data_IF_002406695932
#
_entry.id   IF_002406695932
#
_cell.length_a   1.000
_cell.length_b   1.000
_cell.length_c   1.000
_cell.angle_alpha   90.00
_cell.angle_beta   90.00
_cell.angle_gamma   90.00
#
_symmetry.space_group_name_H-M   'P 1'
#
loop_
_entity.id
_entity.type
_entity.pdbx_description
1 polymer ?
#
# COMPACT_ATOMS: atom_id res chain seq x y z
N UNK A 1 30.27 -18.21 15.86
CA UNK A 1 30.99 -17.71 17.01
C UNK A 1 31.70 -16.79 17.17
N UNK A 2 32.48 -16.05 15.72
CA UNK A 2 32.84 -14.77 16.26
C UNK A 2 31.65 -14.02 16.37
N UNK A 3 30.39 -13.88 15.38
CA UNK A 3 29.46 -12.66 15.35
C UNK A 3 29.02 -12.58 16.59
N UNK A 4 28.72 -14.19 17.46
CA UNK A 4 28.25 -14.08 18.30
C UNK A 4 28.89 -13.09 19.68
N UNK A 5 30.76 -13.22 19.72
CA UNK A 5 31.30 -13.04 20.36
C UNK A 5 31.30 -10.87 20.20
N UNK A 6 31.63 -10.78 18.82
CA UNK A 6 31.40 -9.30 18.68
C UNK A 6 29.67 -8.68 19.12
N UNK A 7 29.11 -9.07 19.02
CA UNK A 7 27.11 -9.25 20.10
C UNK A 7 27.96 -8.94 21.14
N UNK A 8 28.29 -9.70 22.14
CA UNK A 8 28.78 -9.46 23.25
C UNK A 8 28.99 -8.61 23.76
N UNK A 9 30.35 -8.06 23.02
CA UNK A 9 31.69 -7.01 23.70
C UNK A 9 31.02 -5.20 22.88
N UNK A 10 30.48 -5.73 21.67
CA UNK A 10 30.05 -3.74 20.94
C UNK A 10 28.27 -3.73 20.85
N UNK A 11 28.07 -4.61 21.11
CA UNK A 11 25.77 -4.62 21.11
C UNK A 11 25.37 -5.07 19.44
N UNK A 12 24.21 -5.17 19.31
CA UNK A 12 23.50 -4.82 18.16
C UNK A 12 23.24 -3.60 17.63
N UNK A 13 23.67 -3.39 16.46
CA UNK A 13 23.41 -2.33 15.65
C UNK A 13 22.46 -1.26 16.20
N UNK A 14 20.95 -2.04 16.70
CA UNK A 14 19.79 -0.78 17.14
C UNK A 14 20.58 -0.91 18.53
N UNK A 15 20.75 -1.44 19.71
CA UNK A 15 21.98 -0.95 20.91
C UNK A 15 23.03 0.44 20.61
N UNK A 16 23.64 0.58 19.31
CA UNK A 16 24.22 1.49 19.60
C UNK A 16 23.93 2.46 18.68
N UNK A 17 22.86 2.25 17.81
CA UNK A 17 21.82 3.64 17.52
C UNK A 17 21.20 4.47 18.60
N UNK A 18 20.71 3.38 19.36
CA UNK A 18 20.02 3.54 20.78
C UNK A 18 20.51 4.84 21.77
N UNK A 19 22.40 4.02 21.51
CA UNK A 19 23.24 4.97 23.09
C UNK A 19 23.25 6.26 22.30
N UNK A 20 23.31 6.68 21.00
CA UNK A 20 23.61 7.63 20.01
C UNK A 20 22.14 8.36 19.80
N UNK A 21 21.16 8.06 20.32
CA UNK A 21 20.25 8.97 20.29
C UNK A 21 19.97 9.29 22.05
N UNK A 22 20.30 8.50 22.74
CA UNK A 22 19.54 8.66 24.09
C UNK A 22 20.00 10.08 24.49
N UNK A 23 21.15 10.86 24.40
CA UNK A 23 21.13 11.63 24.86
C UNK A 23 19.84 13.02 24.08
N UNK A 24 20.06 12.77 23.31
CA UNK A 24 18.89 13.51 22.41
C UNK A 24 17.30 13.58 23.45
N UNK A 25 17.31 12.37 23.76
CA UNK A 25 16.03 11.85 24.76
C UNK A 25 15.96 12.43 26.17
N UNK A 26 17.43 13.02 26.66
CA UNK A 26 17.41 13.84 28.03
C UNK A 26 17.14 15.25 27.85
N UNK A 27 17.80 15.29 26.56
CA UNK A 27 17.08 17.34 26.19
C UNK A 27 16.04 16.94 26.03
N UNK A 28 15.16 16.60 25.21
CA UNK A 28 13.66 16.56 24.93
C UNK A 28 12.75 16.57 26.35
N UNK A 29 13.40 15.68 27.26
CA UNK A 29 13.28 15.55 28.84
C UNK A 29 13.07 17.03 29.25
N UNK A 30 14.50 17.48 29.52
CA UNK A 30 14.57 18.76 29.87
C UNK A 30 13.75 20.03 29.79
N UNK A 31 12.98 19.87 28.21
CA UNK A 31 12.19 20.99 28.04
C UNK A 31 10.82 21.00 28.39
N UNK A 32 10.52 19.54 28.81
CA UNK A 32 8.81 19.17 29.20
C UNK A 32 8.11 19.52 30.41
N UNK A 33 9.20 20.51 31.53
CA UNK A 33 8.93 21.55 32.45
C UNK A 33 7.91 22.81 31.67
N UNK A 34 9.00 23.40 31.04
CA UNK A 34 8.65 24.66 30.40
C UNK A 34 7.48 24.44 29.39
N UNK A 35 7.37 23.46 28.69
CA UNK A 35 5.91 22.91 27.81
C UNK A 35 5.28 22.78 28.66
N UNK A 36 5.31 22.30 29.72
CA UNK A 36 3.88 21.87 30.55
C UNK A 36 3.43 23.44 31.20
N UNK A 37 4.14 24.45 31.07
CA UNK A 37 3.90 25.24 32.02
C UNK A 37 3.37 26.65 31.19
N UNK A 38 3.71 26.45 29.89
CA UNK A 38 2.91 27.16 28.97
C UNK A 38 1.62 26.99 28.70
N UNK A 39 0.66 28.38 28.35
CA UNK A 39 -0.76 28.53 27.99
C UNK A 39 -0.73 27.76 26.51
N UNK A 40 -2.28 26.93 26.64
CA UNK A 40 -2.42 26.74 25.15
C UNK A 40 -1.63 27.76 23.98
N UNK A 41 -2.23 28.90 24.12
CA UNK A 41 -1.66 30.07 23.13
C UNK A 41 -0.17 30.21 23.01
N UNK A 42 0.63 29.82 23.91
CA UNK A 42 1.93 30.11 24.15
C UNK A 42 2.66 28.54 23.70
N UNK A 43 2.07 27.40 23.75
CA UNK A 43 2.30 26.64 23.16
C UNK A 43 2.04 26.05 21.56
N UNK A 44 1.01 26.47 21.30
CA UNK A 44 0.77 27.08 19.60
C UNK A 44 1.79 28.16 19.33
N UNK A 45 2.03 29.20 19.75
CA UNK A 45 3.20 29.61 18.86
C UNK A 45 4.63 29.28 18.86
N UNK A 46 4.88 28.20 19.56
CA UNK A 46 6.00 27.73 19.52
C UNK A 46 6.47 27.73 18.10
N UNK A 47 5.48 26.45 17.61
CA UNK A 47 5.69 26.44 15.72
C UNK A 47 5.91 28.07 15.12
N UNK A 48 5.59 29.20 15.62
CA UNK A 48 6.14 30.10 14.93
C UNK A 48 7.88 30.32 15.24
N UNK A 49 7.54 30.01 16.16
CA UNK A 49 9.42 30.29 17.59
C UNK A 49 9.94 29.48 16.11
N UNK A 50 9.71 27.88 15.89
CA UNK A 50 10.19 27.27 15.21
C UNK A 50 10.75 27.95 13.72
N UNK A 51 9.61 27.91 12.64
CA UNK A 51 10.03 28.22 11.60
C UNK A 51 10.88 29.44 11.78
N UNK A 52 10.30 30.52 12.30
CA UNK A 52 11.69 31.72 12.55
C UNK A 52 12.83 31.11 12.82
N UNK A 53 13.36 30.09 13.61
CA UNK A 53 14.89 29.66 13.61
C UNK A 53 15.38 28.98 12.61
N UNK A 54 14.37 28.42 11.91
CA UNK A 54 14.57 27.35 10.62
C UNK A 54 15.05 28.71 9.61
N UNK A 55 14.13 29.30 9.39
CA UNK A 55 14.46 30.95 8.55
C UNK A 55 15.88 31.52 8.79
N UNK A 56 16.00 31.17 10.08
CA UNK A 56 17.81 32.01 10.21
C UNK A 56 18.96 31.10 10.19
N UNK A 57 18.43 30.10 9.78
CA UNK A 57 19.44 28.85 9.17
C UNK A 57 19.74 27.69 10.52
N UNK A 58 19.03 27.70 11.30
CA UNK A 58 18.86 26.51 12.25
C UNK A 58 18.45 25.20 11.40
N UNK A 59 19.11 24.22 12.11
CA UNK A 59 18.70 22.83 11.41
C UNK A 59 17.61 22.32 12.35
N UNK A 60 16.91 21.22 11.02
CA UNK A 60 15.86 20.74 12.25
C UNK A 60 16.29 19.91 13.61
N UNK A 61 17.33 19.28 13.47
CA UNK A 61 17.95 18.52 14.77
C UNK A 61 18.83 19.49 15.82
N UNK A 62 18.70 20.69 15.68
CA UNK A 62 18.65 21.90 16.47
C UNK A 62 17.59 22.14 17.54
N UNK A 63 16.25 21.82 16.73
CA UNK A 63 15.28 22.58 17.27
C UNK A 63 14.26 20.88 17.80
N UNK A 64 14.99 20.35 17.35
CA UNK A 64 14.21 18.66 17.50
C UNK A 64 14.50 18.56 19.32
N UNK A 65 14.92 18.58 20.08
CA UNK A 65 14.27 18.40 21.54
C UNK A 65 13.05 19.28 22.22
N UNK A 66 13.00 20.69 21.52
CA UNK A 66 12.18 21.34 21.82
C UNK A 66 11.13 21.29 21.06
N UNK A 67 11.12 21.10 19.97
CA UNK A 67 9.76 20.63 19.33
C UNK A 67 9.16 19.82 19.40
N UNK A 68 10.01 18.29 20.04
CA UNK A 68 9.12 16.95 20.06
C UNK A 68 8.61 17.14 21.90
N UNK A 69 9.50 18.00 23.06
CA UNK A 69 8.87 18.41 24.06
C UNK A 69 7.05 19.19 23.74
N UNK A 70 7.04 20.21 23.24
CA UNK A 70 6.24 20.56 22.53
C UNK A 70 5.40 19.92 21.84
N UNK A 71 5.06 18.97 21.05
CA UNK A 71 4.14 18.46 20.55
C UNK A 71 3.69 17.02 21.35
N UNK A 72 4.50 16.40 22.17
CA UNK A 72 4.30 15.64 23.42
C UNK A 72 3.39 16.60 24.40
N UNK A 73 3.32 17.42 24.56
CA UNK A 73 2.35 18.20 25.22
C UNK A 73 0.80 18.63 24.83
N UNK A 74 1.63 18.87 23.82
CA UNK A 74 0.36 18.96 22.55
C UNK A 74 -0.56 17.47 22.68
N UNK A 75 0.22 16.64 22.38
CA UNK A 75 -0.49 15.39 22.50
C UNK A 75 -1.18 14.99 23.54
N UNK A 76 -0.70 15.24 24.62
CA UNK A 76 -1.66 15.28 25.97
C UNK A 76 -2.65 16.00 26.18
N UNK A 77 -2.48 17.23 25.86
CA UNK A 77 -3.60 18.26 26.11
C UNK A 77 -4.91 17.73 25.24
N UNK A 78 -4.66 17.42 23.88
CA UNK A 78 -5.73 17.30 22.96
C UNK A 78 -6.43 16.12 22.96
N UNK A 79 -5.36 14.84 22.83
CA UNK A 79 -5.56 13.37 22.75
C UNK A 79 -5.59 12.69 23.48
N UNK A 80 -5.44 12.98 25.31
CA UNK A 80 -5.14 12.43 26.14
C UNK A 80 -3.79 11.54 26.49
N UNK A 81 -2.89 11.46 25.68
CA UNK A 81 -1.90 10.85 25.54
C UNK A 81 -0.33 11.49 25.07
N UNK A 82 0.15 11.09 26.21
CA UNK A 82 1.65 11.67 26.42
C UNK A 82 2.55 10.54 25.69
N UNK A 83 3.06 10.48 24.82
CA UNK A 83 4.18 9.80 24.52
C UNK A 83 5.02 9.25 25.56
N UNK A 84 5.53 8.22 26.07
CA UNK A 84 6.60 7.28 26.45
C UNK A 84 7.76 7.80 25.78
N UNK A 85 8.89 7.58 26.49
CA UNK A 85 10.50 7.88 26.39
C UNK A 85 10.94 6.75 25.27
N UNK A 86 10.32 5.61 24.93
CA UNK A 86 10.63 4.52 23.88
C UNK A 86 9.98 5.02 22.90
N UNK A 87 8.98 5.67 22.96
CA UNK A 87 8.33 6.67 21.28
C UNK A 87 8.79 7.42 21.22
N UNK A 88 9.37 8.15 22.14
CA UNK A 88 10.13 9.25 22.14
C UNK A 88 11.66 9.05 20.97
N UNK A 89 12.45 7.91 21.75
CA UNK A 89 13.02 6.97 21.19
C UNK A 89 12.75 6.93 19.73
N UNK A 90 11.72 6.26 19.47
CA UNK A 90 11.33 5.74 17.92
C UNK A 90 11.06 6.70 17.29
N UNK A 91 10.81 7.54 17.87
CA UNK A 91 10.38 9.22 16.95
C UNK A 91 11.16 10.16 16.37
N UNK A 92 12.62 9.54 17.29
CA UNK A 92 14.32 10.17 16.72
C UNK A 92 14.39 9.51 15.96
N UNK A 93 14.30 8.19 16.30
CA UNK A 93 14.84 7.08 15.17
C UNK A 93 14.29 7.49 13.35
N UNK A 94 12.71 7.58 13.94
CA UNK A 94 11.92 8.12 12.51
C UNK A 94 12.91 9.67 11.79
N UNK A 95 12.67 10.30 12.74
CA UNK A 95 13.27 11.48 11.99
C UNK A 95 14.41 11.56 11.38
N UNK A 96 15.64 10.50 11.65
CA UNK A 96 17.03 10.36 11.17
C UNK A 96 16.71 9.16 10.15
N UNK A 97 15.64 9.48 9.48
CA UNK A 97 15.47 8.12 8.03
C UNK A 97 15.53 7.01 8.25
N UNK A 98 15.10 6.07 9.61
CA UNK A 98 15.54 4.94 9.96
C UNK A 98 14.29 4.40 9.57
N UNK A 99 14.52 2.78 9.99
CA UNK A 99 13.39 2.44 10.53
C UNK A 99 12.62 1.89 11.86
N UNK A 100 11.74 2.77 12.64
CA UNK A 100 11.65 1.81 14.25
C UNK A 100 10.74 0.81 13.99
N UNK A 101 11.36 -0.65 14.47
CA UNK A 101 10.81 -1.73 14.73
C UNK A 101 10.35 -1.82 15.72
N UNK A 102 9.45 -1.00 16.03
CA UNK A 102 8.32 -1.20 17.32
C UNK A 102 7.18 -2.41 17.39
N UNK A 103 7.09 -3.00 18.30
CA UNK A 103 6.12 -4.39 18.91
C UNK A 103 4.81 -4.07 18.79
N UNK A 104 3.76 -5.00 17.79
CA UNK A 104 2.42 -4.64 17.53
C UNK A 104 1.82 -3.90 18.85
N UNK A 105 1.28 -2.55 19.08
CA UNK A 105 0.52 -2.17 20.07
C UNK A 105 1.14 -1.27 21.02
N UNK A 106 2.48 -1.14 20.74
CA UNK A 106 3.54 0.19 21.37
C UNK A 106 3.19 1.23 20.67
N UNK A 107 2.18 1.53 19.98
CA UNK A 107 1.37 2.84 19.73
C UNK A 107 2.36 3.72 18.35
N UNK A 108 2.79 3.19 17.89
CA UNK A 108 3.30 3.29 16.36
C UNK A 108 2.74 4.77 15.74
N UNK A 109 1.74 4.57 15.68
CA UNK A 109 0.77 6.01 15.59
C UNK A 109 0.90 7.39 16.06
N UNK A 110 1.26 7.02 17.27
CA UNK A 110 1.30 8.18 18.62
C UNK A 110 3.12 8.94 18.20
N UNK A 111 3.51 7.67 18.02
CA UNK A 111 5.56 7.95 17.49
C UNK A 111 5.55 8.72 16.30
N UNK A 112 4.78 8.63 15.32
CA UNK A 112 4.86 9.26 14.11
C UNK A 112 4.63 10.81 13.92
N UNK A 113 3.76 11.27 15.07
CA UNK A 113 3.33 12.19 15.24
C UNK A 113 4.62 13.72 15.63
N UNK A 114 5.50 13.20 16.13
CA UNK A 114 6.97 14.05 16.53
C UNK A 114 8.02 13.98 15.39
N UNK A 115 8.22 12.83 14.62
CA UNK A 115 8.67 13.51 13.45
C UNK A 115 7.66 14.30 12.32
N UNK A 116 6.89 13.55 12.45
CA UNK A 116 5.76 14.61 11.02
C UNK A 116 6.10 16.00 11.48
N UNK A 117 5.21 16.38 12.92
CA UNK A 117 5.43 17.49 13.29
C UNK A 117 6.80 18.55 12.90
N UNK A 118 8.02 17.74 13.66
CA UNK A 118 9.81 18.33 13.10
C UNK A 118 9.45 18.52 11.88
N UNK A 119 9.84 17.97 10.66
CA UNK A 119 9.89 17.94 9.71
C UNK A 119 8.93 18.43 8.78
N UNK A 120 7.31 18.89 9.27
CA UNK A 120 6.85 19.62 8.63
C UNK A 120 7.01 21.32 8.62
N UNK A 121 7.81 21.78 9.88
CA UNK A 121 7.45 23.07 9.98
C UNK A 121 8.83 23.70 8.85
N UNK A 122 9.76 22.71 8.40
CA UNK A 122 10.23 23.14 7.16
C UNK A 122 9.64 23.71 5.98
N UNK A 123 8.17 23.50 5.86
CA UNK A 123 6.63 23.80 4.92
C UNK A 123 7.17 23.38 3.41
N UNK A 124 8.26 22.02 3.61
CA UNK A 124 8.52 21.59 2.12
C UNK A 124 7.23 20.12 2.03
N UNK A 125 6.40 19.78 3.08
CA UNK A 125 5.09 18.64 3.48
C UNK A 125 5.90 17.45 3.53
N UNK A 126 5.19 17.09 4.67
CA UNK A 126 5.42 15.41 4.73
C UNK A 126 3.91 14.55 4.90
N UNK A 127 4.19 13.40 3.74
CA UNK A 127 3.88 12.16 3.48
C UNK A 127 3.44 11.03 4.63
N UNK A 128 2.55 10.60 5.24
CA UNK A 128 2.30 9.61 6.31
C UNK A 128 1.43 8.47 5.68
N UNK A 129 2.42 7.40 5.57
CA UNK A 129 1.70 6.69 3.83
C UNK A 129 1.22 5.11 4.94
N UNK A 130 0.03 4.76 4.33
CA UNK A 130 -0.63 4.08 5.14
C UNK A 130 -1.02 2.79 3.93
N UNK A 131 -1.00 1.74 4.52
CA UNK A 131 -1.62 0.62 3.38
C UNK A 131 -2.88 0.80 2.74
N UNK A 132 -4.47 1.36 3.44
CA UNK A 132 -5.30 1.42 2.68
C UNK A 132 -6.10 2.69 3.32
N UNK A 133 -6.93 3.38 2.79
CA UNK A 133 -7.81 4.73 3.33
C UNK A 133 -8.58 4.32 4.15
N UNK A 134 -8.57 3.54 4.98
CA UNK A 134 -9.41 3.57 6.29
C UNK A 134 -8.67 3.63 7.19
N UNK A 135 -7.13 3.30 7.26
CA UNK A 135 -6.15 3.96 8.20
C UNK A 135 -5.55 5.08 8.29
N UNK A 136 -5.40 5.81 6.94
CA UNK A 136 -5.23 7.08 6.11
C UNK A 136 -6.03 8.22 6.97
N UNK A 137 -7.86 7.53 6.62
CA UNK A 137 -8.58 8.25 7.19
C UNK A 137 -8.69 8.20 9.15
N UNK A 138 -8.05 7.28 9.59
CA UNK A 138 -8.42 7.05 11.10
C UNK A 138 -7.43 7.62 11.57
N UNK A 139 -6.23 7.67 11.19
CA UNK A 139 -5.22 8.53 11.86
C UNK A 139 -4.95 9.65 11.45
N UNK A 140 -5.54 9.93 10.28
CA UNK A 140 -5.52 11.57 9.93
C UNK A 140 -6.61 12.26 11.58
N UNK A 141 -7.56 11.81 11.48
CA UNK A 141 -8.37 12.34 12.02
C UNK A 141 -8.85 11.86 13.69
N UNK A 142 -7.05 10.80 14.28
CA UNK A 142 -6.92 11.02 15.34
C UNK A 142 -5.53 11.94 15.85
N UNK A 143 -5.01 11.73 15.01
CA UNK A 143 -3.57 12.51 15.38
C UNK A 143 -3.55 14.09 15.09
N UNK A 144 -4.28 14.09 13.76
CA UNK A 144 -4.81 15.57 12.91
C UNK A 144 -5.20 16.47 14.06
N UNK A 145 -5.55 16.89 14.68
CA UNK A 145 -6.11 17.88 15.87
C UNK A 145 -4.85 17.87 17.01
N UNK A 146 -3.73 17.16 16.44
CA UNK A 146 -2.57 17.29 17.34
C UNK A 146 -1.87 18.75 16.77
N UNK A 147 -1.73 18.41 15.54
CA UNK A 147 -0.75 19.17 14.23
C UNK A 147 -2.02 20.53 14.22
N UNK A 148 -3.25 20.44 14.18
CA UNK A 148 -3.33 21.55 14.09
C UNK A 148 -4.09 22.41 15.10
N UNK A 149 -3.87 22.02 16.65
CA UNK A 149 -3.73 22.51 17.60
C UNK A 149 -2.45 23.18 17.72
N UNK A 150 -0.96 22.81 17.42
CA UNK A 150 0.16 23.55 17.10
C UNK A 150 0.11 24.37 15.63
N UNK A 151 -0.79 24.86 15.02
CA UNK A 151 -0.99 25.26 13.93
C UNK A 151 -0.31 25.08 12.62
N UNK A 152 -0.74 23.38 12.43
CA UNK A 152 -0.17 23.18 10.72
C UNK A 152 -1.76 22.41 10.73
N UNK A 153 -1.48 22.52 9.35
CA UNK A 153 -2.67 21.63 8.25
C UNK A 153 -2.43 20.40 7.65
N UNK A 154 -3.89 19.86 8.03
CA UNK A 154 -3.50 18.23 7.69
C UNK A 154 -4.23 18.10 6.66
N UNK A 155 -3.87 17.77 5.55
CA UNK A 155 -4.08 17.21 4.17
C UNK A 155 -4.74 15.46 4.49
N UNK A 156 -6.02 14.93 3.50
CA UNK A 156 -6.10 13.73 3.54
C UNK A 156 -6.24 13.33 2.00
N UNK A 157 -5.58 12.29 1.53
CA UNK A 157 -5.84 11.63 0.61
C UNK A 157 -6.55 10.58 0.09
N UNK A 158 -7.70 10.26 -0.57
CA UNK A 158 -8.35 9.29 -0.83
C UNK A 158 -8.81 8.75 -1.93
N UNK A 159 -9.27 7.73 -2.19
CA UNK A 159 -9.45 7.00 -3.40
C UNK A 159 -10.36 8.04 -4.71
N UNK A 160 -11.26 9.00 -4.32
CA UNK A 160 -12.16 9.56 -5.04
C UNK A 160 -12.19 10.86 -5.05
N UNK A 161 -11.28 11.14 -4.68
CA UNK A 161 -11.19 12.15 -4.50
C UNK A 161 -10.87 12.99 -5.98
N UNK A 162 -10.94 14.23 -6.44
CA UNK A 162 -11.06 14.75 -7.63
C UNK A 162 -9.54 15.72 -7.57
N UNK A 163 -9.14 16.01 -8.29
CA UNK A 163 -8.20 17.01 -8.90
C UNK A 163 -8.09 18.24 -7.73
N UNK A 164 -8.92 19.34 -7.66
CA UNK A 164 -8.89 20.20 -6.75
C UNK A 164 -8.90 20.24 -5.71
N UNK A 165 -9.68 19.23 -4.89
CA UNK A 165 -9.55 18.86 -3.70
C UNK A 165 -8.46 17.89 -3.10
N UNK A 166 -7.19 17.19 -4.09
CA UNK A 166 -6.14 16.69 -4.04
C UNK A 166 -4.84 17.74 -3.97
N UNK A 167 -5.23 18.40 -4.61
CA UNK A 167 -4.33 19.76 -4.54
C UNK A 167 -4.72 20.55 -3.17
N UNK A 168 -5.68 20.64 -2.47
CA UNK A 168 -5.56 20.95 -1.31
C UNK A 168 -4.93 20.27 -0.47
N UNK A 169 -5.22 19.25 -0.45
CA UNK A 169 -4.32 17.83 0.43
C UNK A 169 -3.26 18.08 0.71
N UNK A 170 -2.54 18.18 -0.92
CA UNK A 170 -0.64 17.84 -0.77
C UNK A 170 -0.37 19.51 -0.29
N UNK A 171 -1.09 20.32 -0.97
CA UNK A 171 -0.86 21.79 -0.67
C UNK A 171 -0.60 21.95 1.52
N UNK A 172 -1.13 20.98 2.12
CA UNK A 172 -0.97 21.35 3.42
C UNK A 172 0.03 20.61 3.94
N UNK A 173 0.77 21.17 5.40
CA UNK A 173 1.79 21.35 5.84
C UNK A 173 1.83 19.21 5.96
N UNK A 174 1.41 18.77 6.42
CA UNK A 174 1.59 17.30 6.28
C UNK A 174 0.10 16.24 5.43
N UNK A 175 0.14 15.54 4.85
CA UNK A 175 -0.68 14.46 3.94
C UNK A 175 -0.94 13.18 4.53
N UNK A 176 -1.60 12.63 4.79
CA UNK A 176 -1.96 11.35 5.06
C UNK A 176 -2.62 11.02 3.59
N UNK A 177 -2.12 9.30 3.11
CA UNK A 177 -2.84 8.85 2.25
C UNK A 177 -2.35 7.48 1.92
N UNK A 178 -2.57 6.46 1.02
CA UNK A 178 -1.86 4.97 1.02
C UNK A 178 -0.99 5.07 0.07
N UNK A 179 -0.21 3.81 -0.06
CA UNK A 179 1.10 3.76 -1.02
C UNK A 179 0.40 3.97 -2.26
N UNK A 180 -0.36 3.29 -2.95
CA UNK A 180 -1.50 3.66 -3.92
C UNK A 180 -1.79 4.53 -4.45
N UNK A 181 -2.55 5.50 -3.83
CA UNK A 181 -2.92 6.60 -4.13
C UNK A 181 -1.56 7.68 -4.53
N UNK A 182 -0.56 7.54 -3.61
CA UNK A 182 0.44 8.37 -3.10
C UNK A 182 1.62 8.25 -4.93
N UNK A 183 1.59 6.68 -5.39
CA UNK A 183 2.07 6.51 -6.25
C UNK A 183 1.45 7.01 -7.88
N UNK A 184 -0.15 6.75 -7.56
CA UNK A 184 -0.68 7.05 -8.91
C UNK A 184 -1.18 8.77 -9.23
N UNK A 185 -0.66 9.26 -7.80
CA UNK A 185 -0.78 10.57 -8.15
C UNK A 185 0.14 11.15 -8.94
N UNK A 186 1.42 10.15 -8.27
CA UNK A 186 2.52 10.83 -9.06
C UNK A 186 2.87 10.10 -10.76
N UNK A 187 2.41 9.11 -10.98
CA UNK A 187 2.00 8.89 -12.34
C UNK A 187 1.05 10.06 -13.03
N UNK A 188 0.01 10.36 -12.70
CA UNK A 188 -0.85 11.30 -13.19
C UNK A 188 -0.34 13.24 -13.62
N UNK A 189 0.38 13.11 -12.41
CA UNK A 189 1.52 14.32 -12.74
C UNK A 189 2.38 14.20 -13.59
N UNK A 190 3.37 12.85 -13.56
CA UNK A 190 4.02 12.69 -15.02
C UNK A 190 3.48 13.08 -16.13
N UNK A 191 2.26 12.94 -16.61
CA UNK A 191 1.46 12.73 -17.46
C UNK A 191 0.33 14.04 -17.88
N UNK A 192 0.99 15.13 -16.57
CA UNK A 192 0.03 16.34 -16.77
C UNK A 192 0.46 17.01 -17.96
N UNK A 193 -0.23 17.64 -18.81
CA UNK A 193 -0.04 18.25 -19.86
C UNK A 193 0.97 19.93 -19.45
N UNK A 194 -0.22 20.20 -18.39
CA UNK A 194 0.20 21.77 -17.67
C UNK A 194 0.36 21.54 -16.24
N UNK A 195 1.59 22.27 -15.98
CA UNK A 195 1.88 22.21 -14.30
C UNK A 195 1.07 22.35 -13.67
N UNK A 196 -0.15 23.66 -13.98
CA UNK A 196 -1.68 23.76 -12.77
C UNK A 196 -2.30 22.08 -12.65
N UNK A 197 -2.11 21.11 -13.42
CA UNK A 197 -2.72 20.18 -13.50
C UNK A 197 -2.12 18.97 -12.30
N UNK A 198 -0.71 19.72 -11.78
CA UNK A 198 -0.26 18.16 -10.76
C UNK A 198 -0.56 18.67 -9.49
N UNK A 199 -0.61 17.40 -8.78
CA UNK A 199 -1.43 17.70 -7.40
C UNK A 199 -0.13 17.45 -6.75
N UNK A 200 0.61 17.44 -6.76
CA UNK A 200 2.14 16.60 -5.51
C UNK A 200 2.96 17.46 -5.57
N UNK A 201 3.28 18.09 -4.20
CA UNK A 201 4.83 18.75 -4.34
C UNK A 201 6.12 17.88 -4.87
N UNK A 202 7.53 18.74 -4.53
CA UNK A 202 8.74 17.59 -4.03
C UNK A 202 8.64 16.83 -3.33
N UNK A 203 8.53 15.53 -3.23
CA UNK A 203 8.83 14.72 -2.47
C UNK A 203 10.02 15.25 -1.40
N UNK A 204 9.55 15.10 -0.20
CA UNK A 204 10.61 15.70 0.48
C UNK A 204 10.78 14.65 1.73
N UNK A 205 9.57 14.19 2.72
CA UNK A 205 10.60 13.31 3.68
C UNK A 205 8.63 12.46 3.92
N UNK A 206 8.84 11.27 3.60
CA UNK A 206 7.80 9.80 3.72
C UNK A 206 8.11 9.53 5.55
N UNK A 207 6.96 8.80 5.71
CA UNK A 207 6.93 8.38 6.95
C UNK A 207 5.63 7.07 6.43
N UNK A 208 6.35 5.81 6.58
CA UNK A 208 5.66 4.30 6.16
C UNK A 208 5.19 3.58 7.03
N UNK A 209 4.10 3.52 7.21
CA UNK A 209 3.29 2.82 8.02
C UNK A 209 2.95 1.17 7.52
N UNK A 210 3.65 0.20 8.36
CA UNK A 210 4.07 -0.92 7.96
C UNK A 210 4.81 -1.56 7.00
N UNK A 211 6.24 -0.68 6.74
CA UNK A 211 6.75 -0.36 6.04
C UNK A 211 7.77 -1.78 4.92
N UNK A 212 7.53 -2.62 5.72
CA UNK A 212 7.99 -3.95 5.31
C UNK A 212 6.47 -4.54 4.12
N UNK A 213 5.73 -4.40 4.21
CA UNK A 213 4.37 -4.74 3.13
C UNK A 213 4.75 -3.72 2.72
N UNK A 214 4.65 -2.65 2.30
CA UNK A 214 4.97 -2.11 1.10
C UNK A 214 6.00 -1.99 0.35
N UNK A 215 7.21 -2.02 1.00
CA UNK A 215 8.75 -2.07 0.52
C UNK A 215 9.54 -3.18 0.51
N UNK A 216 8.75 -4.48 1.32
CA UNK A 216 9.74 -5.33 0.89
C UNK A 216 8.27 -6.43 -0.02
N UNK A 217 6.80 -6.61 0.54
CA UNK A 217 6.54 -7.93 0.06
C UNK A 217 5.35 -7.22 -1.11
N UNK A 218 4.75 -5.94 -1.58
CA UNK A 218 4.73 -5.41 -2.71
C UNK A 218 5.35 -4.38 -3.30
N UNK A 219 7.16 -4.43 -3.29
CA UNK A 219 7.68 -3.34 -3.71
C UNK A 219 8.20 -3.37 -5.14
N UNK A 220 8.20 -4.80 -5.51
CA UNK A 220 7.67 -4.77 -7.17
C UNK A 220 6.37 -4.90 -8.07
N UNK A 221 5.38 -4.59 -6.81
CA UNK A 221 4.09 -4.29 -7.80
C UNK A 221 4.49 -3.15 -8.50
N UNK A 222 3.70 -3.05 -9.66
CA UNK A 222 3.92 -1.87 -10.63
C UNK A 222 2.65 -1.46 -10.55
N UNK A 223 2.62 -0.15 -10.00
CA UNK A 223 1.50 1.07 -10.54
C UNK A 223 1.08 1.20 -12.00
N UNK A 224 0.15 0.60 -12.88
CA UNK A 224 0.09 0.97 -14.05
C UNK A 224 -1.44 1.83 -14.39
N UNK A 225 -1.30 3.17 -15.08
CA UNK A 225 -1.90 3.79 -16.17
C UNK A 225 -1.62 2.85 -17.15
N UNK A 226 -3.16 2.69 -18.01
CA UNK A 226 -3.60 2.16 -19.48
C UNK A 226 -4.18 3.28 -19.98
N UNK A 227 -3.93 3.38 -21.24
CA UNK A 227 -4.61 4.33 -21.96
C UNK A 227 -5.53 3.31 -23.22
N UNK A 228 -6.81 3.58 -23.65
CA UNK A 228 -7.23 3.22 -24.98
C UNK A 228 -5.72 3.58 -26.12
N UNK A 229 -5.77 2.65 -27.05
CA UNK A 229 -5.37 3.02 -28.47
C UNK A 229 -6.07 3.93 -29.42
N UNK A 230 -5.02 4.63 -30.23
CA UNK A 230 -5.92 5.13 -30.90
C UNK A 230 -6.58 4.36 -31.96
N UNK A 231 -6.07 3.48 -32.25
CA UNK A 231 -6.21 2.61 -33.58
C UNK A 231 -7.56 1.92 -33.49
N UNK A 232 -8.80 1.82 -34.66
CA UNK A 232 -10.04 1.64 -35.00
C UNK A 232 -10.04 0.20 -34.65
N UNK A 233 -10.87 -0.39 -33.99
CA UNK A 233 -10.91 -2.45 -33.93
C UNK A 233 -11.54 -2.84 -35.33
N UNK A 234 -12.52 -2.04 -35.92
CA UNK A 234 -12.39 -1.90 -37.33
C UNK A 234 -11.70 -3.29 -38.62
N UNK A 235 -10.31 -2.51 -37.92
CA UNK A 235 -9.45 -3.68 -39.00
C UNK A 235 -9.30 -4.76 -38.17
N UNK A 236 -9.42 -5.25 -37.07
CA UNK A 236 -9.38 -6.71 -36.96
C UNK A 236 -10.44 -7.68 -37.86
N UNK A 237 -11.75 -7.04 -37.93
CA UNK A 237 -12.62 -7.68 -38.69
C UNK A 237 -12.20 -7.69 -40.05
N UNK A 238 -11.91 -6.68 -40.61
CA UNK A 238 -11.52 -6.77 -42.02
C UNK A 238 -10.05 -8.28 -42.04
N UNK A 239 -9.01 -7.87 -41.57
CA UNK A 239 -7.74 -8.61 -41.02
C UNK A 239 -8.58 -10.41 -41.59
N UNK A 240 -10.00 -10.44 -40.23
CA UNK A 240 -10.53 -11.58 -40.54
C UNK A 240 -10.85 -12.49 -41.50
N UNK A 241 -11.41 -11.18 -42.03
CA UNK A 241 -12.10 -11.52 -43.37
C UNK A 241 -11.01 -11.72 -44.69
N UNK A 242 -10.28 -11.30 -44.41
CA UNK A 242 -8.88 -11.79 -45.31
C UNK A 242 -8.23 -12.83 -45.38
N UNK A 243 -8.33 -13.59 -43.99
CA UNK A 243 -7.12 -14.50 -43.69
C UNK A 243 -8.07 -15.88 -43.94
N UNK A 244 -9.30 -15.84 -43.60
CA UNK A 244 -10.31 -16.85 -43.82
C UNK A 244 -10.24 -17.21 -45.61
N UNK A 245 -9.94 -16.21 -46.32
CA UNK A 245 -9.86 -16.86 -47.64
C UNK A 245 -8.44 -16.74 -48.11
N UNK A 246 -7.13 -17.00 -47.11
CA UNK A 246 -5.96 -17.53 -47.07
C UNK A 246 -6.00 -19.04 -47.32
N UNK A 247 -5.08 -19.76 -47.90
CA UNK A 247 -4.95 -21.39 -47.75
C UNK A 247 -3.62 -21.67 -47.39
N UNK A 248 -3.39 -22.57 -46.41
CA UNK A 248 -2.61 -23.17 -45.31
C UNK A 248 -1.67 -24.09 -46.92
N UNK A 249 -0.35 -24.44 -46.83
CA UNK A 249 0.69 -24.62 -47.79
C UNK A 249 0.51 -23.65 -48.94
N UNK A 250 -0.40 -23.13 -49.44
CA UNK A 250 -0.38 -22.20 -50.61
C UNK A 250 0.44 -20.68 -49.91
N UNK A 251 -0.65 -19.99 -48.91
CA UNK A 251 0.12 -19.01 -48.68
C UNK A 251 0.63 -18.49 -47.07
N UNK A 252 0.65 -19.43 -46.79
CA UNK A 252 1.22 -19.53 -44.88
C UNK A 252 1.83 -21.32 -44.76
N UNK A 253 2.64 -21.12 -44.10
CA UNK A 253 2.84 -22.27 -43.24
C UNK A 253 2.99 -22.10 -42.39
N UNK A 254 2.54 -23.34 -41.38
CA UNK A 254 2.77 -23.63 -39.98
C UNK A 254 3.80 -24.59 -38.98
N UNK A 255 4.10 -23.76 -38.34
CA UNK A 255 5.14 -24.34 -37.29
C UNK A 255 4.99 -24.71 -35.76
N UNK A 256 4.17 -26.13 -35.76
CA UNK A 256 3.58 -26.46 -34.73
C UNK A 256 4.98 -26.36 -33.26
N UNK A 257 5.76 -26.67 -33.79
CA UNK A 257 6.44 -26.43 -32.18
C UNK A 257 6.76 -24.77 -31.98
N UNK A 258 5.96 -24.22 -31.16
CA UNK A 258 6.26 -22.25 -31.01
C UNK A 258 4.59 -21.47 -31.52
N UNK A 259 3.46 -22.34 -31.99
CA UNK A 259 2.47 -21.60 -32.65
C UNK A 259 2.78 -20.95 -33.54
N UNK A 260 3.71 -20.76 -34.59
CA UNK A 260 4.19 -19.58 -35.55
C UNK A 260 3.41 -19.99 -36.28
N UNK A 261 2.98 -18.86 -37.18
CA UNK A 261 2.68 -19.16 -38.49
C UNK A 261 3.68 -18.37 -39.37
N UNK A 262 4.31 -18.75 -40.31
CA UNK A 262 4.82 -17.88 -42.07
C UNK A 262 3.92 -17.49 -42.73
N UNK A 263 4.11 -16.41 -43.25
CA UNK A 263 3.53 -16.08 -44.43
C UNK A 263 4.53 -16.34 -45.59
N UNK A 264 3.79 -17.20 -46.86
CA UNK A 264 4.74 -16.99 -47.91
C UNK A 264 4.34 -15.95 -49.24
N UNK A 265 5.24 -15.89 -49.56
CA UNK A 265 5.32 -14.62 -51.06
C UNK A 265 4.17 -14.76 -51.73
N UNK A 266 3.70 -15.70 -51.91
CA UNK A 266 2.22 -16.08 -53.05
C UNK A 266 1.13 -15.33 -51.71
N UNK A 267 1.33 -15.66 -50.40
CA UNK A 267 0.81 -15.01 -49.26
C UNK A 267 0.43 -13.35 -49.02
N UNK A 268 1.40 -13.55 -49.25
CA UNK A 268 2.05 -11.55 -49.00
C UNK A 268 1.89 -10.85 -49.92
N UNK A 269 1.72 -10.99 -51.37
CA UNK A 269 0.95 -10.37 -52.71
C UNK A 269 -0.78 -10.70 -52.30
N UNK A 270 -0.93 -11.95 -51.87
CA UNK A 270 -2.44 -11.99 -51.90
C UNK A 270 -3.23 -11.04 -51.13
N UNK A 271 -2.23 -10.99 -49.61
CA UNK A 271 -2.52 -10.10 -48.78
C UNK A 271 -2.67 -8.38 -49.53
N UNK A 272 -1.75 -8.10 -49.98
CA UNK A 272 -1.99 -6.90 -50.38
C UNK A 272 -2.95 -6.35 -51.41
N UNK A 273 -3.51 -7.85 -52.36
CA UNK A 273 -4.60 -7.41 -53.49
C UNK A 273 -5.88 -7.50 -52.28
N UNK A 274 -5.81 -8.00 -51.52
CA UNK A 274 -6.99 -8.16 -50.54
C UNK A 274 -7.04 -7.22 -49.50
N UNK A 275 -6.42 -6.40 -49.29
CA UNK A 275 -5.91 -5.06 -48.08
C UNK A 275 -6.52 -3.80 -49.01
N UNK A 276 -6.08 -4.15 -50.11
CA UNK A 276 -5.82 -3.14 -50.96
C UNK A 276 -5.15 -1.98 -50.80
N UNK A 277 -3.59 -2.55 -49.80
CA UNK A 277 -2.12 -1.94 -49.71
C UNK A 277 -1.32 -2.47 -50.92
N UNK A 278 -0.40 -1.33 -51.27
CA UNK A 278 1.02 -1.62 -51.58
C UNK A 278 1.92 -1.84 -50.61
N UNK A 279 2.95 -2.92 -51.09
CA UNK A 279 4.36 -2.85 -49.61
C UNK A 279 3.56 -2.87 -48.54
N UNK A 280 2.90 -3.87 -48.22
CA UNK A 280 2.71 -4.55 -46.94
C UNK A 280 3.56 -4.37 -45.50
N UNK A 281 4.53 -5.29 -46.12
CA UNK A 281 6.13 -5.24 -45.79
C UNK A 281 7.05 -4.42 -44.99
N UNK A 282 7.39 -3.30 -45.76
CA UNK A 282 7.70 -1.97 -45.87
C UNK A 282 7.23 -0.70 -44.80
N UNK A 283 5.74 -0.72 -45.02
CA UNK A 283 4.91 0.29 -44.83
C UNK A 283 3.93 -0.25 -43.97
N UNK A 284 3.09 -1.41 -44.13
CA UNK A 284 2.63 -1.57 -43.15
C UNK A 284 2.87 -2.89 -41.68
N UNK A 285 3.96 -3.02 -41.15
CA UNK A 285 4.07 -3.96 -40.32
C UNK A 285 3.03 -4.42 -39.23
N UNK A 286 2.17 -2.95 -38.79
CA UNK A 286 1.21 -3.52 -38.13
C UNK A 286 0.40 -4.06 -38.05
N UNK A 287 -0.57 -4.17 -39.59
CA UNK A 287 -0.71 -5.25 -40.41
C UNK A 287 -0.37 -6.60 -40.38
N UNK A 288 0.79 -7.21 -41.10
CA UNK A 288 1.31 -7.87 -41.53
C UNK A 288 1.64 -8.74 -39.52
N UNK A 289 1.44 -7.76 -38.58
CA UNK A 289 1.22 -8.62 -37.62
C UNK A 289 0.00 -8.94 -37.22
N UNK A 290 -1.11 -8.01 -37.03
CA UNK A 290 -2.71 -8.32 -36.79
C UNK A 290 -3.11 -9.82 -38.36
N UNK A 291 -2.41 -9.97 -38.78
CA UNK A 291 -2.27 -10.99 -39.80
C UNK A 291 -1.83 -11.97 -39.23
N UNK A 292 -0.78 -12.33 -38.69
CA UNK A 292 -0.21 -13.24 -38.00
C UNK A 292 -0.61 -13.77 -37.07
N UNK A 293 -1.43 -13.32 -36.18
CA UNK A 293 -2.25 -12.71 -34.97
C UNK A 293 -3.49 -13.75 -35.37
N UNK A 294 -3.93 -13.24 -36.47
CA UNK A 294 -5.37 -13.53 -36.86
C UNK A 294 -5.17 -15.31 -37.80
N UNK A 295 -4.47 -15.79 -38.44
CA UNK A 295 -3.75 -16.60 -38.70
C UNK A 295 -3.33 -17.56 -37.22
N UNK A 296 -2.85 -17.03 -36.46
CA UNK A 296 -2.38 -18.26 -35.39
C UNK A 296 -4.23 -18.72 -34.71
N UNK A 297 -4.97 -16.99 -34.27
CA UNK A 297 -6.00 -17.18 -34.01
C UNK A 297 -7.25 -19.10 -34.49
N UNK A 298 -6.75 -18.73 -36.10
CA UNK A 298 -7.66 -19.54 -36.11
C UNK A 298 -6.91 -20.90 -36.29
N UNK A 299 -5.82 -21.20 -36.36
CA UNK A 299 -4.96 -22.62 -36.56
C UNK A 299 -4.64 -23.28 -35.31
N UNK A 300 -4.47 -22.72 -34.26
CA UNK A 300 -3.67 -23.08 -32.68
C UNK A 300 -4.94 -22.84 -31.74
N UNK A 301 -6.21 -21.73 -32.09
CA UNK A 301 -7.04 -21.58 -31.07
C UNK A 301 -8.34 -22.34 -31.19
N UNK A 302 -8.81 -22.90 -30.22
CA UNK A 302 -10.23 -24.11 -30.84
C UNK A 302 -11.36 -23.58 -29.91
N UNK A 303 -12.52 -22.82 -29.71
CA UNK A 303 -13.46 -22.46 -29.29
C UNK A 303 -13.80 -23.69 -28.27
N UNK A 304 -14.15 -23.62 -27.16
CA UNK A 304 -14.39 -24.76 -26.07
C UNK A 304 -13.10 -25.71 -25.82
N UNK A 305 -11.92 -25.37 -26.26
CA UNK A 305 -10.67 -25.85 -25.45
C UNK A 305 -9.93 -24.81 -25.34
N UNK A 306 -9.31 -24.11 -25.94
CA UNK A 306 -8.05 -23.07 -25.28
C UNK A 306 -9.14 -22.00 -25.19
N UNK A 307 -10.41 -21.88 -25.37
CA UNK A 307 -11.00 -20.17 -24.91
C UNK A 307 -12.72 -21.05 -25.08
N UNK A 308 -13.25 -19.97 -24.74
CA UNK A 308 -14.95 -20.17 -24.39
C UNK A 308 -15.45 -18.86 -24.97
N UNK A 309 -16.59 -18.53 -25.45
CA UNK A 309 -17.59 -17.02 -25.56
C UNK A 309 -18.63 -17.35 -24.73
N UNK A 310 -18.46 -16.30 -23.36
CA UNK A 310 -19.76 -15.88 -22.77
C UNK A 310 -20.10 -14.62 -22.93
N UNK A 311 -21.93 -14.41 -22.68
CA UNK A 311 -21.95 -13.35 -22.70
C UNK A 311 -21.30 -12.10 -23.60
N UNK A 312 -20.83 -12.64 -24.78
CA UNK A 312 -20.63 -11.83 -26.19
C UNK A 312 -19.30 -11.57 -25.50
N UNK A 313 -18.12 -11.94 -24.75
CA UNK A 313 -16.94 -12.02 -24.86
C UNK A 313 -16.31 -13.31 -24.77
N UNK A 314 -14.77 -13.20 -25.33
CA UNK A 314 -13.88 -14.59 -24.85
C UNK A 314 -13.09 -14.22 -23.95
N UNK A 315 -13.40 -15.34 -23.07
CA UNK A 315 -12.79 -15.57 -22.12
C UNK A 315 -11.93 -16.82 -22.01
N UNK A 316 -10.70 -17.12 -21.94
CA UNK A 316 -9.19 -17.87 -21.73
C UNK A 316 -9.84 -19.02 -20.53
N UNK A 317 -9.60 -20.24 -21.18
CA UNK A 317 -9.49 -21.65 -20.28
C UNK A 317 -8.62 -21.75 -20.04
N UNK A 318 -8.03 -21.93 -18.77
CA UNK A 318 -6.90 -22.32 -18.53
C UNK A 318 -6.10 -23.58 -18.26
N UNK A 319 -5.22 -24.47 -19.41
CA UNK A 319 -5.22 -25.83 -19.84
C UNK A 319 -5.02 -26.93 -19.13
N UNK A 320 -4.25 -26.35 -18.13
CA UNK A 320 -4.64 -27.47 -16.76
C UNK A 320 -5.50 -27.75 -15.60
N UNK A 321 -6.55 -26.61 -15.54
CA UNK A 321 -7.55 -26.68 -14.63
C UNK A 321 -9.08 -26.89 -15.29
N UNK A 322 -8.99 -26.55 -16.32
CA UNK A 322 -10.09 -26.03 -17.32
C UNK A 322 -11.50 -25.30 -16.91
N UNK A 323 -10.81 -23.97 -16.20
CA UNK A 323 -11.39 -22.68 -15.45
C UNK A 323 -11.43 -21.94 -16.36
N UNK A 324 -12.13 -20.69 -16.59
CA UNK A 324 -12.40 -19.69 -17.23
C UNK A 324 -12.14 -18.90 -16.50
N UNK A 325 -10.78 -18.00 -17.57
CA UNK A 325 -10.12 -16.63 -16.40
C UNK A 325 -10.37 -15.56 -16.91
N UNK A 326 -11.46 -15.10 -15.66
CA UNK A 326 -12.12 -13.65 -15.95
C UNK A 326 -11.27 -12.79 -15.83
N UNK A 327 -11.01 -11.69 -16.81
CA UNK A 327 -9.98 -10.40 -16.84
C UNK A 327 -9.06 -10.93 -17.39
N UNK A 328 -8.55 -12.19 -17.57
CA UNK A 328 -7.20 -12.18 -18.39
C UNK A 328 -7.47 -12.17 -19.82
N UNK A 329 -6.48 -11.48 -20.58
CA UNK A 329 -6.30 -11.86 -22.20
C UNK A 329 -5.58 -11.99 -22.49
N UNK A 330 -5.25 -12.39 -23.98
CA UNK A 330 -4.04 -12.51 -24.56
C UNK A 330 -3.09 -11.66 -24.92
N UNK A 331 -2.07 -11.16 -25.00
CA UNK A 331 -0.99 -10.16 -25.64
C UNK A 331 -0.88 -10.42 -27.01
N UNK A 332 -0.40 -9.59 -27.54
CA UNK A 332 -0.02 -9.24 -28.67
C UNK A 332 -0.91 -9.15 -29.72
N UNK A 333 -2.54 -8.62 -29.71
CA UNK A 333 -3.34 -8.41 -30.11
C UNK A 333 -4.01 -9.67 -30.77
N UNK A 334 -3.66 -11.08 -29.86
CA UNK A 334 -4.11 -12.38 -30.13
C UNK A 334 -5.82 -12.74 -29.60
N UNK A 335 -5.69 -11.79 -28.54
CA UNK A 335 -7.38 -11.54 -28.02
C UNK A 335 -7.89 -10.99 -28.96
N UNK A 336 -7.86 -9.79 -29.32
CA UNK A 336 -8.54 -9.10 -30.30
C UNK A 336 -8.66 -9.52 -31.50
N UNK A 337 -7.38 -10.34 -32.22
CA UNK A 337 -8.13 -11.47 -33.44
C UNK A 337 -8.85 -12.62 -33.15
N UNK A 338 -9.22 -13.27 -31.41
CA UNK A 338 -9.83 -13.89 -31.45
C UNK A 338 -11.69 -13.86 -30.96
N UNK A 339 -11.33 -11.99 -30.64
CA UNK A 339 -12.71 -11.50 -30.42
C UNK A 339 -13.69 -11.32 -32.00
N UNK A 340 -12.63 -11.46 -33.10
CA UNK A 340 -12.94 -10.76 -34.26
C UNK A 340 -13.01 -12.26 -35.18
N UNK A 341 -12.69 -13.28 -34.89
CA UNK A 341 -12.79 -14.36 -35.40
C UNK A 341 -14.06 -14.79 -34.89
N UNK A 342 -14.54 -14.72 -34.15
CA UNK A 342 -15.73 -15.09 -32.88
C UNK A 342 -16.78 -13.98 -33.35
N UNK A 343 -16.81 -13.28 -33.92
CA UNK A 343 -18.06 -11.84 -34.25
C UNK A 343 -18.39 -11.09 -33.06
N UNK A 344 -17.51 -11.13 -32.03
CA UNK A 344 -18.01 -10.21 -30.84
C UNK A 344 -17.50 -9.15 -30.84
N UNK A 345 -17.41 -8.15 -29.75
CA UNK A 345 -17.19 -6.95 -30.30
C UNK A 345 -15.34 -7.12 -29.50
N UNK A 346 -14.49 -6.36 -30.46
CA UNK A 346 -13.32 -6.22 -30.54
C UNK A 346 -13.27 -5.14 -29.37
N UNK A 347 -12.59 -5.15 -28.15
CA UNK A 347 -12.31 -4.90 -26.97
C UNK A 347 -10.50 -3.95 -27.53
N UNK A 348 -10.71 -3.03 -27.02
CA UNK A 348 -9.35 -2.05 -26.90
C UNK A 348 -8.55 -3.26 -26.49
N UNK A 349 -6.93 -2.74 -26.76
CA UNK A 349 -5.90 -3.20 -26.13
C UNK A 349 -5.57 -2.40 -25.15
N UNK A 350 -5.28 -2.52 -24.12
CA UNK A 350 -4.90 -1.33 -23.16
C UNK A 350 -3.42 -0.92 -23.42
N UNK A 351 -3.14 0.11 -23.64
CA UNK A 351 -1.53 0.23 -23.85
C UNK A 351 -1.45 1.05 -22.58
N UNK A 352 -0.01 0.43 -21.94
CA UNK A 352 0.61 1.19 -20.79
C UNK A 352 1.16 2.00 -20.92
N UNK A 353 0.47 3.37 -20.25
CA UNK A 353 0.44 4.55 -20.66
C UNK A 353 1.93 5.11 -19.95
N UNK A 354 1.88 4.83 -18.56
CA UNK A 354 2.89 5.10 -17.46
C UNK A 354 2.67 3.69 -16.28
N UNK A 355 4.08 3.54 -15.93
CA UNK A 355 4.22 2.79 -14.70
C UNK A 355 5.06 3.18 -13.91
N UNK A 356 5.31 2.72 -12.40
CA UNK A 356 6.18 2.64 -11.94
C UNK A 356 6.06 1.82 -10.55
N UNK A 357 7.06 1.02 -9.71
CA UNK A 357 6.71 0.29 -8.71
C UNK A 357 6.87 1.16 -7.70
N UNK A 358 6.49 0.24 -6.61
CA UNK A 358 6.76 1.04 -5.22
C UNK A 358 8.22 1.37 -4.94
N UNK A 359 8.86 0.48 -4.86
CA UNK A 359 10.29 0.51 -4.92
C UNK A 359 10.74 1.68 -5.39
N UNK A 360 10.41 1.80 -6.66
CA UNK A 360 11.06 2.90 -7.76
C UNK A 360 10.04 4.51 -6.97
N UNK A 361 8.74 4.13 -6.90
CA UNK A 361 8.70 5.87 -6.36
C UNK A 361 8.95 6.08 -4.87
N UNK A 362 9.56 5.15 -3.65
CA UNK A 362 9.74 5.80 -2.49
C UNK A 362 11.11 6.35 -2.51
N UNK A 363 12.10 5.71 -3.48
CA UNK A 363 13.64 6.18 -3.19
C UNK A 363 13.20 7.78 -4.00
N UNK A 364 12.20 8.32 -4.28
CA UNK A 364 12.40 9.36 -5.37
C UNK A 364 12.37 10.74 -4.04
N UNK A 365 11.92 10.31 -2.80
CA UNK A 365 11.50 11.15 -1.27
C UNK A 365 13.19 11.59 -1.15
N UNK A 366 13.13 12.32 -0.99
CA UNK A 366 14.60 13.38 -0.26
C UNK A 366 14.88 12.67 1.21
N UNK A 367 14.02 12.32 2.39
CA UNK A 367 14.45 11.45 3.21
C UNK A 367 13.31 10.61 3.37
N UNK A 368 13.22 9.35 3.90
CA UNK A 368 12.42 7.97 4.05
C UNK A 368 12.66 7.67 5.31
N UNK A 369 11.52 7.52 6.05
CA UNK A 369 11.37 6.27 7.04
C UNK A 369 10.37 5.72 7.15
N UNK A 370 10.62 4.87 8.21
CA UNK A 370 9.20 4.12 8.19
C UNK A 370 8.96 2.85 9.68
N UNK A 371 7.73 2.24 9.82
CA UNK A 371 7.45 1.84 10.66
C UNK A 371 6.85 0.89 10.83
N UNK A 372 7.18 -0.94 11.78
CA UNK A 372 6.53 -2.04 11.26
C UNK A 372 6.79 -2.89 12.86
N UNK A 373 6.25 -3.81 13.19
CA UNK A 373 6.62 -4.96 14.26
C UNK A 373 7.75 -5.80 13.65
N UNK A 374 7.79 -6.02 12.11
CA UNK A 374 8.71 -7.45 11.81
C UNK A 374 10.42 -6.72 11.19
N UNK A 375 10.68 -5.59 10.74
CA UNK A 375 11.65 -5.35 9.82
C UNK A 375 12.94 -5.85 10.28
N UNK A 376 13.31 -6.50 11.42
CA UNK A 376 14.44 -7.36 11.67
C UNK A 376 14.72 -7.99 10.44
N UNK A 377 14.01 -9.06 10.12
CA UNK A 377 14.14 -10.25 9.16
C UNK A 377 14.83 -9.70 8.07
N UNK A 378 13.79 -8.57 7.94
CA UNK A 378 14.66 -8.05 6.07
C UNK A 378 15.42 -7.04 6.39
N UNK A 379 16.10 -6.92 7.36
CA UNK A 379 16.92 -5.52 7.68
C UNK A 379 18.15 -5.31 6.26
N UNK A 380 18.58 -6.44 5.71
CA UNK A 380 19.49 -6.49 4.90
C UNK A 380 19.13 -6.08 3.28
N UNK A 381 17.98 -6.61 3.18
CA UNK A 381 16.91 -5.65 2.01
C UNK A 381 16.93 -4.40 2.25
N UNK A 382 15.59 -3.81 3.18
CA UNK A 382 16.07 -2.20 3.70
C UNK A 382 17.07 -1.96 3.06
N UNK A 383 18.45 -2.65 3.74
CA UNK A 383 19.82 -1.56 3.92
C UNK A 383 20.46 -1.26 2.00
N UNK A 384 20.30 -2.54 1.52
CA UNK A 384 20.45 -2.68 0.24
C UNK A 384 19.92 -1.85 -1.01
N UNK A 385 18.42 -1.84 -0.47
CA UNK A 385 17.89 -1.48 -1.87
C UNK A 385 17.53 0.26 -1.33
N UNK A 386 17.05 0.39 -0.35
CA UNK A 386 16.60 2.07 0.10
C UNK A 386 17.65 2.28 1.46
N UNK A 387 19.10 2.40 1.26
CA UNK A 387 19.71 2.82 2.24
C UNK A 387 18.89 3.25 3.89
N UNK A 388 18.18 2.58 4.01
CA UNK A 388 17.29 2.79 5.80
C UNK A 388 18.04 1.54 6.33
N UNK A 389 18.56 1.77 7.28
CA UNK A 389 18.77 1.24 9.15
C UNK A 389 17.49 1.03 9.40
N UNK A 390 17.56 -0.26 10.09
CA UNK A 390 16.29 -0.94 11.30
C UNK A 390 17.10 -0.89 12.32
N UNK A 391 16.32 0.05 13.45
CA UNK A 391 16.06 0.05 14.98
C UNK A 391 14.99 -0.73 15.71
N UNK A 392 15.49 -1.60 16.11
CA UNK A 392 15.01 -2.50 17.14
C UNK A 392 14.44 -1.20 18.62
N UNK A 393 13.10 -0.48 18.82
CA UNK A 393 13.07 -0.06 20.06
C UNK A 393 12.09 -1.09 20.92
N UNK A 394 13.03 -0.75 22.15
CA UNK A 394 12.55 -1.77 23.42
C UNK A 394 10.69 -1.50 23.50
N UNK A 395 9.99 -2.35 24.61
CA UNK A 395 8.87 -2.00 24.66
C UNK A 395 8.87 -1.07 25.67
N UNK A 396 7.71 -0.49 26.38
CA UNK A 396 7.78 0.39 26.98
C UNK A 396 7.46 -0.56 29.02
N UNK A 397 7.33 -1.43 28.87
CA UNK A 397 7.11 -2.38 29.70
C UNK A 397 7.09 -4.06 29.41
N UNK A 398 8.06 -4.64 30.27
CA UNK A 398 8.43 -5.92 29.68
C UNK A 398 7.20 -6.63 29.01
N UNK A 399 7.31 -7.73 28.00
CA UNK A 399 6.88 -8.12 27.14
C UNK A 399 6.21 -9.75 28.14
N UNK A 400 5.13 -9.57 28.36
CA UNK A 400 5.07 -10.71 29.12
C UNK A 400 3.89 -11.73 28.29
N UNK A 401 3.61 -11.26 27.12
CA UNK A 401 2.68 -11.78 26.48
C UNK A 401 3.39 -13.29 25.91
N UNK A 402 2.81 -14.60 25.75
CA UNK A 402 3.24 -15.95 25.77
C UNK A 402 2.25 -16.13 24.02
N UNK A 403 3.38 -16.73 23.49
CA UNK A 403 3.38 -16.79 21.93
C UNK A 403 3.05 -18.70 22.20
N UNK A 404 1.54 -18.89 21.89
CA UNK A 404 1.27 -20.16 22.04
C UNK A 404 1.72 -20.67 20.38
N UNK A 405 2.17 -22.47 21.09
CA UNK A 405 1.76 -22.97 19.50
C UNK A 405 0.64 -22.71 18.09
N UNK A 406 0.78 -22.43 16.65
CA UNK A 406 0.31 -22.99 16.22
C UNK A 406 -1.11 -23.68 16.02
N UNK A 407 -2.24 -23.49 16.26
CA UNK A 407 -3.17 -24.58 15.99
C UNK A 407 -3.78 -24.72 14.09
N UNK A 408 -3.84 -25.83 13.78
CA UNK A 408 -4.37 -25.99 12.59
C UNK A 408 -5.41 -26.39 12.82
N UNK A 409 -6.31 -26.07 11.67
CA UNK A 409 -7.89 -26.78 12.05
C UNK A 409 -8.20 -27.21 10.22
N UNK A 410 -8.74 -28.22 10.35
CA UNK A 410 -9.40 -28.95 9.07
C UNK A 410 -10.65 -27.65 8.25
N UNK A 411 -11.29 -27.00 9.00
CA UNK A 411 -12.38 -26.14 8.50
C UNK A 411 -12.38 -25.00 9.12
N UNK A 412 -12.79 -24.06 8.44
CA UNK A 412 -12.52 -22.85 9.04
C UNK A 412 -13.68 -22.36 10.06
N UNK A 413 -15.36 -23.24 9.88
CA UNK A 413 -16.20 -23.09 10.92
C UNK A 413 -15.18 -24.10 12.58
N UNK A 414 -14.21 -24.65 12.03
CA UNK A 414 -14.10 -25.57 13.53
C UNK A 414 -12.87 -24.36 14.03
N UNK A 415 -12.30 -23.43 13.52
CA UNK A 415 -11.10 -22.26 13.50
C UNK A 415 -11.50 -21.15 14.57
N UNK A 416 -12.93 -20.99 14.02
CA UNK A 416 -13.59 -19.94 14.65
C UNK A 416 -14.62 -20.35 16.23
N UNK A 417 -15.21 -21.53 16.09
CA UNK A 417 -15.86 -22.23 17.12
C UNK A 417 -14.85 -22.46 18.59
N UNK A 418 -13.28 -22.93 17.89
CA UNK A 418 -12.57 -22.88 19.22
C UNK A 418 -12.01 -21.55 19.30
N UNK A 419 -11.68 -20.66 18.95
CA UNK A 419 -11.43 -18.97 18.83
C UNK A 419 -12.33 -18.68 20.20
N UNK A 420 -13.49 -19.09 20.20
CA UNK A 420 -14.94 -18.01 20.64
C UNK A 420 -14.81 -19.04 22.21
N UNK A 421 -14.22 -20.23 22.30
CA UNK A 421 -14.31 -21.22 23.29
C UNK A 421 -13.13 -20.81 24.02
N UNK A 422 -11.58 -20.53 23.31
CA UNK A 422 -10.89 -20.34 23.97
C UNK A 422 -10.70 -18.69 24.85
N UNK A 423 -11.78 -17.47 24.00
CA UNK A 423 -11.79 -16.05 24.37
C UNK A 423 -12.82 -16.30 25.48
N UNK A 424 -14.02 -17.46 25.73
CA UNK A 424 -14.64 -17.37 26.82
C UNK A 424 -13.51 -18.17 28.01
N UNK A 425 -13.01 -18.99 27.98
CA UNK A 425 -11.74 -19.16 29.27
C UNK A 425 -11.12 -18.47 29.49
N UNK A 426 -10.60 -17.48 28.56
CA UNK A 426 -9.61 -16.91 29.41
C UNK A 426 -10.15 -15.68 30.02
N UNK A 427 -11.90 -15.35 29.48
CA UNK A 427 -12.18 -14.20 29.96
C UNK A 427 -13.29 -14.50 31.46
N UNK A 428 -13.36 -16.09 31.55
CA UNK A 428 -13.44 -16.53 33.08
C UNK A 428 -12.68 -16.56 33.92
N UNK A 429 -11.17 -16.61 33.91
CA UNK A 429 -10.07 -16.58 34.50
C UNK A 429 -9.78 -14.88 34.61
N UNK A 430 -9.60 -14.32 33.63
CA UNK A 430 -9.72 -12.63 34.16
C UNK A 430 -10.68 -12.37 35.49
N UNK A 431 -11.78 -12.74 35.27
CA UNK A 431 -13.16 -12.12 35.91
C UNK A 431 -12.44 -12.65 37.99
N UNK A 432 -11.81 -13.91 37.81
CA UNK A 432 -11.57 -14.00 39.21
C UNK A 432 -10.09 -13.61 39.61
N UNK A 433 -9.59 -13.05 38.89
CA UNK A 433 -8.15 -12.48 39.44
C UNK A 433 -7.85 -11.28 39.51
N UNK A 434 -8.78 -9.91 39.10
CA UNK A 434 -8.54 -8.76 38.59
C UNK A 434 -9.81 -8.16 39.30
N UNK A 435 -10.97 -8.66 39.74
CA UNK A 435 -12.26 -8.06 40.18
C UNK A 435 -12.70 -6.91 39.16
N UNK A 436 -12.75 -6.94 37.79
CA UNK A 436 -12.92 -5.89 36.43
C UNK A 436 -13.95 -7.23 36.11
N UNK A 437 -15.12 -5.82 35.05
CA UNK A 437 -16.01 -7.20 34.57
C UNK A 437 -15.57 -7.61 33.41
N UNK A 438 -15.88 -8.81 32.74
CA UNK A 438 -15.56 -9.80 32.41
C UNK A 438 -16.05 -9.96 30.78
N UNK A 439 -16.13 -10.44 29.89
CA UNK A 439 -16.28 -10.62 28.84
C UNK A 439 -17.73 -11.05 29.04
N UNK A 440 -18.17 -12.36 30.03
CA UNK A 440 -19.60 -12.92 30.33
C UNK A 440 -20.67 -11.03 30.66
N UNK A 441 -19.62 -9.95 31.52
CA UNK A 441 -20.83 -8.71 31.74
C UNK A 441 -20.87 -8.31 30.21
N UNK A 442 -20.23 -8.26 29.23
CA UNK A 442 -20.56 -7.53 28.11
C UNK A 442 -21.68 -8.37 27.25
N UNK A 443 -21.73 -10.33 27.25
CA UNK A 443 -22.45 -11.15 26.35
C UNK A 443 -22.99 -11.93 27.31
N UNK A 444 -24.28 -11.94 27.09
CA UNK A 444 -25.01 -13.14 27.69
C UNK A 444 -25.18 -14.25 26.77
N UNK A 445 -25.52 -15.69 26.59
CA UNK A 445 -25.99 -16.66 26.11
C UNK A 445 -27.07 -16.39 26.37
N UNK A 446 -28.13 -16.55 25.41
CA UNK A 446 -29.52 -16.92 25.24
C UNK A 446 -29.70 -17.65 24.64
N UNK A 447 -30.72 -18.77 25.08
CA UNK A 447 -31.19 -20.41 24.39
C UNK A 447 -31.80 -19.70 22.93
N UNK A 448 -30.81 -20.23 22.18
CA UNK A 448 -31.79 -19.89 20.56
C UNK A 448 -31.06 -18.51 19.88
N UNK A 449 -30.14 -17.59 20.77
CA UNK A 449 -29.43 -16.42 20.20
C UNK A 449 -28.66 -16.46 20.26
N UNK A 450 -27.65 -17.25 20.82
CA UNK A 450 -25.95 -17.77 20.67
C UNK A 450 -25.67 -16.31 21.98
N UNK A 451 -24.47 -15.72 21.95
CA UNK A 451 -24.08 -14.70 22.53
C UNK A 451 -24.57 -12.83 22.45
N UNK A 452 -25.45 -12.51 22.94
CA UNK A 452 -25.77 -11.33 22.93
C UNK A 452 -25.29 -10.14 23.69
N UNK A 453 -25.11 -9.18 23.34
CA UNK A 453 -24.70 -7.86 24.43
C UNK A 453 -25.58 -7.82 25.36
N UNK A 454 -25.03 -7.05 26.42
CA UNK A 454 -25.60 -6.87 28.14
C UNK A 454 -25.65 -5.63 28.13
N UNK A 455 -25.65 -4.89 27.15
CA UNK A 455 -25.70 -3.21 27.69
C UNK A 455 -25.75 -2.75 26.19
N UNK A 456 -26.21 -1.27 26.21
CA UNK A 456 -26.42 -0.21 25.22
C UNK A 456 -24.92 0.54 25.63
N UNK A 457 -24.23 0.53 26.15
CA UNK A 457 -23.33 1.60 25.97
C UNK A 457 -22.29 0.40 25.24
N UNK A 458 -21.01 0.97 23.95
CA UNK A 458 -19.70 0.21 23.94
C UNK A 458 -18.95 0.62 24.82
N UNK A 459 -18.66 -0.24 25.40
CA UNK A 459 -17.23 -0.30 26.19
C UNK A 459 -15.84 -0.88 25.10
N UNK A 460 -14.95 0.34 24.53
CA UNK A 460 -14.26 0.18 23.53
C UNK A 460 -13.03 -1.05 24.32
N UNK A 461 -13.44 -2.13 24.15
CA UNK A 461 -12.16 -3.11 23.70
C UNK A 461 -11.86 -3.64 22.39
N UNK A 462 -11.06 -4.04 21.91
CA UNK A 462 -10.57 -3.18 20.35
C UNK A 462 -10.73 -4.49 19.52
N UNK A 463 -11.98 -4.88 19.49
CA UNK A 463 -12.82 -5.33 18.63
C UNK A 463 -14.00 -4.90 18.41
N UNK A 464 -14.51 -4.59 17.58
CA UNK A 464 -15.61 -4.36 16.95
C UNK A 464 -16.28 -5.95 15.67
N UNK A 465 -17.57 -6.34 15.76
CA UNK A 465 -17.71 -7.36 15.34
C UNK A 465 -17.72 -7.29 13.85
N UNK A 466 -17.25 -5.96 13.39
CA UNK A 466 -16.92 -5.56 11.99
C UNK A 466 -15.33 -5.83 11.71
N UNK A 467 -14.68 -5.63 12.79
CA UNK A 467 -13.57 -5.76 12.67
C UNK A 467 -12.78 -7.45 12.05
N UNK A 468 -13.80 -8.53 12.81
CA UNK A 468 -13.21 -9.49 12.25
C UNK A 468 -13.75 -9.91 10.95
N UNK A 469 -14.37 -9.31 10.22
CA UNK A 469 -15.03 -9.67 8.52
C UNK A 469 -15.84 -11.00 8.81
N UNK A 470 -16.81 -11.28 9.90
CA UNK A 470 -17.50 -12.62 9.82
C UNK A 470 -18.75 -12.37 9.81
N UNK A 471 -19.58 -12.97 8.91
CA UNK A 471 -21.02 -13.12 8.54
C UNK A 471 -21.47 -13.41 9.64
N UNK A 472 -22.58 -12.00 9.87
CA UNK A 472 -23.53 -12.37 11.34
C UNK A 472 -24.50 -13.88 11.88
N UNK A 473 -24.09 -14.70 10.78
CA UNK A 473 -24.59 -16.46 10.80
C UNK A 473 -23.62 -16.88 12.02
N UNK A 474 -22.50 -16.48 11.88
CA UNK A 474 -21.41 -16.95 13.01
C UNK A 474 -21.48 -16.92 14.29
N UNK A 475 -21.98 -15.68 14.60
CA UNK A 475 -22.75 -15.43 15.74
C UNK A 475 -24.24 -16.01 16.40
N UNK A 476 -24.88 -16.66 15.53
CA UNK A 476 -25.99 -16.92 16.14
C UNK A 476 -26.18 -18.49 16.45
N UNK A 477 -24.81 -19.27 16.01
CA UNK A 477 -24.91 -20.43 16.28
C UNK A 477 -24.00 -21.10 17.70
N UNK A 478 -23.18 -19.75 18.43
CA UNK A 478 -22.80 -20.50 20.07
C UNK A 478 -23.24 -20.60 20.56
#
# INVERSE_FOLDING_TARGET
MLNSMLRSLFGTSSERQLKKVAPLLDEVRAHEARMLALTNDRLRAKTGEFKERLARGASLDEILPEAFAAVCEAAKRVVGMRPFDVQVLGGIVLHNGCIAEMVTGEGKTLVATMPVYLNALSGNGVHVVTVNDFLARRDSEWMGPIYQFMGLTTGLIQHDMGTAERQVGYRADLTYGTNNEFGFDYLRDNMAIRPEMRVQRKLNYAIVDEIDSILIDEARTPLIISGRPEKSTDIYYKVDDVVRRLRKDAHYEIEEKGHHVLITEDGMNTLEALLGVDDLFTEHLGLVHMVEQALRAHNFYKRDDEYVVYNGEVLIVDEFTGRMMEGRRYSDGLHQALEAKERVAVQFESQTVATITYQNYFKLYNKLAGMTGTAATEASEFAQIYELEVVQIPTNLPLIREDLADLVFATEEGKFRHVVREIAEVSTVVERTAGRPSFSMLFRSEPGKGLVPTGNRPMRVGFRAGDLNLPETYFRAA
#
